data_IF_024283667739
#
_entry.id   IF_024283667739
#
_cell.length_a   1.000
_cell.length_b   1.000
_cell.length_c   1.000
_cell.angle_alpha   90.00
_cell.angle_beta   90.00
_cell.angle_gamma   90.00
#
_symmetry.space_group_name_H-M   'P 1'
#
loop_
_entity.id
_entity.type
_entity.pdbx_description
1 polymer ?
#
# COMPACT_ATOMS: atom_id res chain seq x y z
N UNK A 1 11.68 -10.30 13.70
CA UNK A 1 12.07 -11.15 12.21
C UNK A 1 11.75 -10.24 11.19
N UNK A 2 12.80 -9.90 11.00
CA UNK A 2 12.95 -8.90 9.87
C UNK A 2 13.22 -9.80 8.76
N UNK A 3 12.27 -9.92 7.63
CA UNK A 3 12.05 -10.54 6.47
C UNK A 3 13.39 -10.29 5.39
N UNK A 4 14.40 -10.59 5.31
CA UNK A 4 15.30 -10.46 4.06
C UNK A 4 14.75 -10.12 2.74
N UNK A 5 14.26 -8.68 2.79
CA UNK A 5 13.50 -8.19 1.96
C UNK A 5 14.32 -8.61 -0.01
N UNK A 6 13.42 -9.35 -0.61
CA UNK A 6 13.06 -9.47 -1.79
C UNK A 6 12.94 -8.49 -2.34
N UNK A 7 13.69 -7.54 -3.52
CA UNK A 7 12.86 -6.10 -4.38
C UNK A 7 11.76 -6.17 -4.70
N UNK A 8 11.13 -5.67 -4.32
CA UNK A 8 9.46 -5.45 -4.74
C UNK A 8 9.60 -5.23 -6.09
N UNK A 9 8.53 -5.64 -6.97
CA UNK A 9 8.28 -4.83 -7.96
C UNK A 9 8.08 -3.35 -8.32
N UNK A 10 8.17 -2.33 -8.86
CA UNK A 10 7.84 -1.16 -8.79
C UNK A 10 6.41 -1.00 -9.03
N UNK A 11 5.58 -1.49 -10.04
CA UNK A 11 4.15 -1.63 -10.04
C UNK A 11 3.68 -2.03 -8.66
N UNK A 12 4.12 -3.37 -8.02
CA UNK A 12 3.32 -3.86 -6.50
C UNK A 12 3.30 -2.72 -5.84
N UNK A 13 4.54 -1.80 -5.94
CA UNK A 13 4.82 -1.10 -4.97
C UNK A 13 4.15 0.27 -5.01
N UNK A 14 3.92 0.79 -6.19
CA UNK A 14 2.90 1.72 -6.54
C UNK A 14 1.37 1.55 -6.16
N UNK A 15 1.02 -0.31 -6.59
CA UNK A 15 -0.37 -0.61 -6.02
C UNK A 15 -0.10 -0.25 -4.42
N UNK A 16 0.90 -0.57 -3.60
CA UNK A 16 1.00 -0.87 -1.90
C UNK A 16 0.58 0.44 -1.52
N UNK A 17 1.04 1.53 -2.46
CA UNK A 17 1.05 2.58 -1.92
C UNK A 17 -0.53 3.49 -2.00
N UNK A 18 -1.23 3.27 -3.25
CA UNK A 18 -2.55 3.43 -3.90
C UNK A 18 -3.73 2.86 -2.78
N UNK A 19 -3.07 1.62 -2.51
CA UNK A 19 -4.19 0.91 -1.05
C UNK A 19 -3.96 1.66 0.19
N UNK A 20 -2.87 1.71 0.78
CA UNK A 20 -2.70 2.49 2.06
C UNK A 20 -3.44 4.13 2.32
N UNK A 21 -3.00 4.50 0.72
CA UNK A 21 -3.68 5.70 0.71
C UNK A 21 -5.38 6.02 1.03
N UNK A 22 -5.64 4.81 0.35
CA UNK A 22 -7.77 4.42 0.36
C UNK A 22 -8.02 4.32 1.62
N UNK A 23 -7.19 3.72 2.81
CA UNK A 23 -7.04 3.35 3.87
C UNK A 23 -6.41 4.16 4.97
N UNK A 24 -5.81 5.26 4.87
CA UNK A 24 -5.53 5.98 5.55
C UNK A 24 -6.59 6.99 5.31
N UNK A 25 -7.21 6.79 4.59
CA UNK A 25 -8.93 7.98 4.38
C UNK A 25 -9.63 7.47 4.72
N UNK A 26 -9.94 6.57 4.72
CA UNK A 26 -11.19 5.49 5.90
C UNK A 26 -10.83 5.31 7.29
N UNK A 27 -9.87 4.67 7.46
CA UNK A 27 -9.57 3.74 8.86
C UNK A 27 -9.73 4.48 9.20
N UNK A 28 -10.25 4.54 10.60
CA UNK A 28 -10.89 5.13 12.29
C UNK A 28 -10.35 4.03 13.14
N UNK A 29 -9.62 3.98 14.14
CA UNK A 29 -9.76 3.30 15.35
C UNK A 29 -10.65 3.71 16.47
N UNK A 30 -10.71 2.30 16.76
CA UNK A 30 -12.03 2.20 17.63
C UNK A 30 -13.19 2.09 17.36
N UNK A 31 -13.54 2.74 15.75
CA UNK A 31 -14.60 2.14 14.95
C UNK A 31 -14.93 1.01 13.91
N UNK A 32 -15.69 0.27 14.47
CA UNK A 32 -16.13 -1.17 13.91
C UNK A 32 -16.31 -1.12 12.79
N UNK A 33 -17.06 -0.28 12.39
CA UNK A 33 -17.44 -0.21 11.12
C UNK A 33 -16.16 0.33 9.84
N UNK A 34 -14.85 1.67 10.76
CA UNK A 34 -13.92 2.01 9.81
C UNK A 34 -12.82 1.27 10.17
N UNK A 35 -12.81 -0.16 10.40
CA UNK A 35 -12.07 -1.36 10.49
C UNK A 35 -11.34 -1.72 9.29
N UNK A 36 -10.27 -2.10 9.68
CA UNK A 36 -9.57 -2.54 8.14
C UNK A 36 -10.43 -3.85 7.51
N UNK A 37 -11.35 -3.97 8.24
CA UNK A 37 -11.26 -5.44 7.29
C UNK A 37 -13.02 -4.78 6.70
N UNK A 38 -13.75 -3.76 7.35
CA UNK A 38 -14.80 -3.54 6.73
C UNK A 38 -13.93 -2.04 5.38
N UNK A 39 -13.26 -1.66 5.75
CA UNK A 39 -12.74 -0.62 4.90
C UNK A 39 -12.22 -1.20 3.60
N UNK A 40 -11.19 -2.61 3.98
CA UNK A 40 -10.77 -3.34 2.90
C UNK A 40 -12.12 -4.14 1.55
N UNK A 41 -13.01 -4.56 2.49
CA UNK A 41 -14.42 -4.73 1.81
C UNK A 41 -15.24 -3.75 1.06
N UNK A 42 -15.35 -2.42 1.84
CA UNK A 42 -16.04 -1.32 1.15
C UNK A 42 -15.06 -0.48 0.01
N UNK A 43 -14.07 -0.37 0.47
CA UNK A 43 -13.09 0.68 -0.36
C UNK A 43 -11.90 -0.12 -1.04
N UNK A 44 -11.42 -0.76 -0.50
CA UNK A 44 -10.18 -1.56 -1.08
C UNK A 44 -10.37 -2.65 -2.34
N UNK A 45 -11.52 -3.49 -2.24
CA UNK A 45 -12.01 -4.61 -3.08
C UNK A 45 -12.77 -4.27 -4.29
N UNK A 46 -13.20 -3.15 -4.48
CA UNK A 46 -13.95 -2.85 -5.67
C UNK A 46 -12.76 -2.40 -6.44
N UNK A 47 -11.90 -1.63 -5.81
CA UNK A 47 -10.78 -1.08 -6.92
C UNK A 47 -9.49 -1.75 -7.19
N UNK A 48 -9.49 -2.58 -6.14
CA UNK A 48 -8.17 -3.68 -5.84
C UNK A 48 -8.77 -5.29 -5.48
N UNK A 49 -9.25 -5.86 -6.50
CA UNK A 49 -9.72 -7.09 -5.94
C UNK A 49 -8.32 -8.27 -5.30
N UNK A 50 -8.28 -8.15 -3.74
CA UNK A 50 -7.20 -8.92 -3.47
C UNK A 50 -7.33 -9.63 -2.04
N UNK A 51 -7.26 -10.94 -1.36
CA UNK A 51 -7.19 -11.52 -0.65
C UNK A 51 -6.91 -10.63 1.17
N UNK A 52 -7.64 -10.80 1.73
CA UNK A 52 -7.51 -10.14 3.11
C UNK A 52 -6.16 -10.35 3.50
N UNK A 53 -5.45 -11.17 3.43
CA UNK A 53 -3.72 -11.50 3.62
C UNK A 53 -2.92 -10.61 2.92
N UNK A 54 -3.24 -10.60 1.79
CA UNK A 54 -2.48 -9.76 0.95
C UNK A 54 -2.66 -8.37 1.43
N UNK A 55 -3.85 -7.59 1.56
CA UNK A 55 -4.17 -6.70 1.94
C UNK A 55 -3.26 -5.83 3.67
N UNK A 56 -3.54 -6.85 4.15
CA UNK A 56 -2.41 -7.24 5.63
C UNK A 56 -1.08 -6.56 5.44
N UNK A 57 -0.53 -7.52 4.47
CA UNK A 57 0.51 -7.37 4.22
C UNK A 57 1.14 -6.27 3.67
N UNK A 58 0.36 -5.61 2.92
CA UNK A 58 0.72 -4.09 2.07
C UNK A 58 0.42 -3.11 2.61
N UNK A 59 -0.79 -3.18 4.18
CA UNK A 59 -0.72 -2.33 5.25
C UNK A 59 1.14 -2.00 6.06
N UNK A 60 1.32 -3.70 6.14
CA UNK A 60 2.48 -3.59 7.08
C UNK A 60 3.65 -3.08 6.13
N UNK A 61 3.89 -3.15 5.14
CA UNK A 61 4.91 -2.69 4.56
C UNK A 61 5.56 -1.39 5.12
N UNK A 62 6.67 -1.56 5.44
CA UNK A 62 7.56 -0.15 5.86
C UNK A 62 7.16 1.20 4.88
N UNK A 63 7.08 2.31 5.38
CA UNK A 63 6.83 3.11 4.39
C UNK A 63 8.19 3.47 3.58
N UNK A 64 9.56 2.84 4.19
CA UNK A 64 10.56 3.23 3.81
C UNK A 64 10.85 2.69 2.29
N UNK A 65 10.30 1.56 2.38
CA UNK A 65 10.32 0.57 0.80
C UNK A 65 9.71 1.77 -0.18
N UNK A 66 8.37 2.06 0.49
CA UNK A 66 7.24 3.05 -0.87
C UNK A 66 8.36 4.69 -0.86
N UNK A 67 8.96 4.95 0.11
CA UNK A 67 9.43 6.27 -0.18
C UNK A 67 10.29 5.91 -1.60
N UNK A 68 11.52 5.46 -0.84
CA UNK A 68 12.45 4.85 -1.89
C UNK A 68 12.01 4.02 -3.45
N UNK A 69 10.88 3.74 -3.54
CA UNK A 69 9.96 3.27 -4.89
C UNK A 69 9.75 5.32 -5.51
N UNK A 70 9.50 5.71 -4.59
CA UNK A 70 8.73 7.26 -5.13
C UNK A 70 10.41 7.97 -5.72
N UNK A 71 11.13 8.11 -4.74
CA UNK A 71 12.30 8.57 -5.16
C UNK A 71 12.58 7.56 -6.50
N UNK A 72 13.06 6.73 -6.84
CA UNK A 72 13.76 6.13 -7.92
C UNK A 72 12.88 6.54 -9.16
N UNK A 73 11.66 6.98 -9.04
CA UNK A 73 10.63 7.35 -9.96
C UNK A 73 10.89 8.83 -10.65
N UNK A 74 10.66 9.41 -9.18
CA UNK A 74 10.88 10.82 -9.42
C UNK A 74 12.18 11.55 -10.28
N UNK A 75 12.97 10.48 -10.31
CA UNK A 75 14.71 10.34 -10.74
C UNK A 75 14.91 10.20 -12.26
N UNK A 76 13.85 8.75 -12.45
CA UNK A 76 13.19 8.43 -13.86
C UNK A 76 12.61 9.77 -14.43
N UNK A 77 11.84 10.24 -13.74
CA UNK A 77 10.73 11.20 -14.34
C UNK A 77 11.66 12.22 -15.13
N UNK A 78 12.67 13.02 -13.94
CA UNK A 78 13.43 13.77 -14.21
C UNK A 78 14.61 13.64 -15.09
N UNK A 79 14.87 12.64 -15.67
CA UNK A 79 16.09 11.77 -16.38
C UNK A 79 15.16 12.05 -18.24
N UNK A 80 13.90 11.95 -18.42
CA UNK A 80 12.84 12.68 -19.37
C UNK A 80 13.10 13.36 -19.93
N UNK A 81 13.36 14.40 -19.12
CA UNK A 81 13.52 16.25 -19.52
C UNK A 81 14.79 16.65 -20.10
#
# INVERSE_FOLDING_TARGET
MGKKGVKRNINTLRRIKLVCDIVNEHYEAGVLKKCYKAVWREHVYPVYPMCYRTFLNYISTPPKELNEAEEAERQRQLSLF
#
